data_IF_053064412658
#
_entry.id   IF_053064412658
#
_cell.length_a   1.000
_cell.length_b   1.000
_cell.length_c   1.000
_cell.angle_alpha   90.00
_cell.angle_beta   90.00
_cell.angle_gamma   90.00
#
_symmetry.space_group_name_H-M   'P 1'
#
loop_
_entity.id
_entity.type
_entity.pdbx_description
1 polymer ?
#
# COMPACT_ATOMS: atom_id res chain seq x y z
N UNK A 1 -29.39 2.62 12.45
CA UNK A 1 -30.52 1.61 11.64
C UNK A 1 -29.77 0.83 10.41
N UNK A 2 -29.20 0.78 10.19
CA UNK A 2 -28.09 -0.03 8.48
C UNK A 2 -27.35 -0.55 8.83
N UNK A 3 -27.30 -1.41 9.68
CA UNK A 3 -26.15 -2.75 10.04
C UNK A 3 -26.49 -3.85 8.77
N UNK A 4 -25.21 -4.13 8.00
CA UNK A 4 -25.46 -4.75 6.64
C UNK A 4 -26.27 -6.65 7.67
N UNK A 5 -26.82 -7.10 7.34
CA UNK A 5 -27.30 -8.10 7.65
C UNK A 5 -26.58 -9.61 6.76
N UNK A 6 -26.19 -10.62 7.74
CA UNK A 6 -25.21 -11.60 7.63
C UNK A 6 -25.82 -12.78 7.71
N UNK A 7 -25.94 -13.92 6.56
CA UNK A 7 -26.43 -14.83 6.58
C UNK A 7 -25.73 -15.82 8.10
N UNK A 8 -26.66 -17.18 8.60
CA UNK A 8 -26.16 -17.64 10.10
C UNK A 8 -24.85 -18.37 9.70
N UNK A 9 -24.80 -18.94 8.25
CA UNK A 9 -23.52 -19.96 8.06
C UNK A 9 -22.55 -19.08 7.86
N UNK A 10 -22.68 -17.82 6.60
CA UNK A 10 -21.80 -16.67 7.30
C UNK A 10 -21.08 -16.01 7.83
N UNK A 11 -21.57 -15.69 8.79
CA UNK A 11 -21.40 -15.49 10.54
C UNK A 11 -20.68 -16.65 11.35
N UNK A 12 -21.07 -17.80 10.92
CA UNK A 12 -20.38 -18.54 11.63
C UNK A 12 -18.83 -18.88 11.29
N UNK A 13 -18.65 -18.89 10.12
CA UNK A 13 -17.10 -18.70 8.93
C UNK A 13 -16.46 -17.62 9.71
N UNK A 14 -17.06 -16.43 9.54
CA UNK A 14 -16.40 -15.17 9.77
C UNK A 14 -15.73 -14.85 11.37
N UNK A 15 -17.03 -16.05 12.01
CA UNK A 15 -16.25 -16.22 13.31
C UNK A 15 -15.01 -17.19 13.58
N UNK A 16 -15.23 -17.80 12.71
CA UNK A 16 -13.54 -18.72 12.61
C UNK A 16 -12.96 -17.83 12.29
N UNK A 17 -12.82 -17.29 11.51
CA UNK A 17 -11.89 -16.59 10.59
C UNK A 17 -11.11 -15.28 11.74
N UNK A 18 -12.19 -14.41 12.38
CA UNK A 18 -11.89 -13.44 13.29
C UNK A 18 -11.47 -14.21 14.57
N UNK A 19 -11.52 -15.32 15.00
CA UNK A 19 -10.83 -15.73 16.18
C UNK A 19 -9.01 -16.14 16.12
N UNK A 20 -8.89 -16.23 14.74
CA UNK A 20 -6.74 -16.62 14.71
C UNK A 20 -6.70 -14.93 14.30
N UNK A 21 -7.09 -14.01 14.28
CA UNK A 21 -6.76 -12.18 14.09
C UNK A 21 -6.47 -12.01 15.67
N UNK A 22 -5.30 -11.03 15.14
CA UNK A 22 -4.80 -9.67 16.51
C UNK A 22 -5.83 -8.63 16.65
N UNK A 23 -6.08 -8.20 17.07
CA UNK A 23 -7.29 -6.73 17.52
C UNK A 23 -6.14 -5.87 16.77
N UNK A 24 -6.73 -5.08 16.13
CA UNK A 24 -5.55 -3.75 14.99
C UNK A 24 -5.95 -3.10 15.09
N UNK A 25 -6.78 -2.56 15.80
CA UNK A 25 -7.60 -1.03 16.31
C UNK A 25 -7.96 -1.15 17.67
N UNK A 26 -7.38 -0.53 18.48
CA UNK A 26 -7.74 -0.53 20.11
C UNK A 26 -8.37 1.14 20.14
N UNK A 27 -9.68 0.68 21.67
CA UNK A 27 -10.04 1.95 21.45
C UNK A 27 -9.65 2.26 23.63
N UNK A 28 -9.39 3.51 23.56
CA UNK A 28 -9.06 4.08 25.12
C UNK A 28 -10.38 4.38 25.55
N UNK A 29 -9.98 4.97 26.74
CA UNK A 29 -10.66 5.44 27.59
C UNK A 29 -11.56 6.56 26.87
N UNK A 30 -11.12 7.23 26.16
CA UNK A 30 -12.21 8.71 25.29
C UNK A 30 -13.15 7.82 24.71
N UNK A 31 -13.32 6.60 24.54
CA UNK A 31 -14.09 5.85 23.66
C UNK A 31 -14.41 5.87 22.41
N UNK A 32 -15.21 6.43 21.46
CA UNK A 32 -15.54 6.46 20.38
C UNK A 32 -15.07 7.75 19.59
N UNK A 33 -14.07 7.95 19.07
CA UNK A 33 -13.60 9.24 18.70
C UNK A 33 -13.52 9.46 17.45
N UNK A 34 -13.64 10.83 16.64
CA UNK A 34 -13.68 10.48 15.14
C UNK A 34 -12.49 10.29 14.30
N UNK A 35 -11.58 10.28 14.89
CA UNK A 35 -10.03 9.50 14.83
C UNK A 35 -9.99 8.48 14.84
N UNK A 36 -10.33 7.37 15.47
CA UNK A 36 -10.79 5.77 16.15
C UNK A 36 -11.57 5.84 14.69
N UNK A 37 -12.51 6.06 14.68
CA UNK A 37 -13.59 5.73 13.22
C UNK A 37 -13.14 5.94 11.87
N UNK A 38 -12.76 6.77 11.48
CA UNK A 38 -11.72 7.09 10.56
C UNK A 38 -10.50 5.57 10.64
N UNK A 39 -9.69 5.80 11.44
CA UNK A 39 -8.62 4.59 11.26
C UNK A 39 -9.92 2.85 11.28
N UNK A 40 -10.57 2.70 11.94
CA UNK A 40 -11.60 1.71 11.97
C UNK A 40 -11.83 1.51 9.99
N UNK A 41 -12.53 2.88 9.58
CA UNK A 41 -12.79 2.63 8.01
C UNK A 41 -11.43 2.68 7.05
N UNK A 42 -10.34 2.83 7.48
CA UNK A 42 -9.24 2.59 6.87
C UNK A 42 -8.90 0.70 7.12
N UNK A 43 -8.74 0.36 7.65
CA UNK A 43 -8.74 -0.83 7.65
C UNK A 43 -9.88 -1.91 7.71
N UNK A 44 -10.78 -1.60 7.67
CA UNK A 44 -12.43 -2.76 7.16
C UNK A 44 -11.66 -2.37 5.62
N UNK A 45 -11.29 -1.35 5.13
CA UNK A 45 -11.35 -1.35 3.15
C UNK A 45 -10.16 -1.91 3.50
N UNK A 46 -9.10 -2.47 3.88
CA UNK A 46 -7.50 -3.05 3.67
C UNK A 46 -8.18 -5.03 4.29
N UNK A 47 -8.67 -4.72 5.13
CA UNK A 47 -9.05 -6.34 5.73
C UNK A 47 -10.12 -7.04 5.48
N UNK A 48 -11.27 -6.05 5.36
CA UNK A 48 -12.37 -6.38 5.16
C UNK A 48 -13.55 -6.84 6.44
N UNK A 49 -12.44 -8.05 7.10
CA UNK A 49 -12.91 -8.75 8.93
C UNK A 49 -11.74 -7.92 9.74
N UNK A 50 -11.95 -7.07 10.73
CA UNK A 50 -11.25 -6.77 11.85
C UNK A 50 -11.73 -7.39 12.95
N UNK A 51 -10.76 -7.42 13.98
CA UNK A 51 -11.01 -7.38 15.25
C UNK A 51 -10.66 -6.07 15.91
N UNK A 52 -11.33 -5.49 17.16
CA UNK A 52 -11.12 -3.91 17.73
C UNK A 52 -11.02 -4.93 19.02
N UNK A 53 -10.30 -3.85 19.79
CA UNK A 53 -10.36 -4.16 21.28
C UNK A 53 -10.82 -2.49 21.84
N UNK A 54 -11.67 -2.82 22.59
CA UNK A 54 -12.49 -1.44 23.39
C UNK A 54 -11.98 -1.62 25.40
N UNK A 55 -11.39 -0.64 25.56
CA UNK A 55 -10.63 -0.50 26.82
C UNK A 55 -11.85 0.07 27.89
N UNK A 56 -12.90 -0.43 28.17
CA UNK A 56 -13.94 -0.41 28.64
C UNK A 56 -14.64 -1.33 29.62
N UNK A 57 -14.61 -1.04 31.04
CA UNK A 57 -15.39 -1.92 31.83
C UNK A 57 -16.75 -2.07 32.29
N UNK A 58 -17.78 -1.50 31.59
CA UNK A 58 -19.29 -1.20 31.47
C UNK A 58 -19.47 -1.93 29.86
N UNK A 59 -20.54 -3.00 29.91
CA UNK A 59 -20.95 -3.88 28.94
C UNK A 59 -21.64 -3.25 28.16
N UNK A 60 -22.82 -2.00 28.52
CA UNK A 60 -23.65 -1.32 27.93
C UNK A 60 -23.03 -0.53 27.04
N UNK A 61 -22.09 0.13 27.44
CA UNK A 61 -21.14 0.86 26.31
C UNK A 61 -20.46 0.60 25.63
N UNK A 62 -19.96 -0.54 26.04
CA UNK A 62 -19.38 -1.53 24.54
C UNK A 62 -20.50 -1.78 23.52
N UNK A 63 -21.60 -2.11 24.15
CA UNK A 63 -22.93 -2.60 23.05
C UNK A 63 -22.99 -1.29 21.90
N UNK A 64 -23.02 -0.05 22.66
CA UNK A 64 -23.47 0.96 22.43
C UNK A 64 -22.37 1.75 21.21
N UNK A 65 -21.05 1.42 21.98
CA UNK A 65 -19.90 1.89 20.66
C UNK A 65 -19.92 1.24 19.56
N UNK A 66 -20.34 -0.49 19.48
CA UNK A 66 -20.48 -1.20 18.61
C UNK A 66 -21.57 -1.33 17.76
N UNK A 67 -22.87 -0.69 18.23
CA UNK A 67 -23.62 -0.62 16.85
C UNK A 67 -23.69 0.86 16.47
N UNK A 68 -22.64 1.64 17.21
CA UNK A 68 -22.38 3.24 16.66
C UNK A 68 -21.77 3.15 15.70
N UNK A 69 -21.07 2.18 15.29
CA UNK A 69 -19.34 1.93 14.70
C UNK A 69 -20.32 1.09 13.46
N UNK A 70 -20.83 -0.03 13.70
CA UNK A 70 -21.94 -0.70 12.27
C UNK A 70 -22.70 -0.01 11.81
N UNK A 71 -23.69 1.48 12.58
CA UNK A 71 -24.51 2.39 12.10
C UNK A 71 -23.67 3.41 10.91
N UNK A 72 -22.36 4.13 11.34
CA UNK A 72 -21.80 4.63 10.98
C UNK A 72 -20.62 4.29 9.65
N UNK A 73 -20.69 3.20 9.72
CA UNK A 73 -20.03 2.36 8.79
C UNK A 73 -20.34 1.47 7.83
N UNK A 74 -21.50 1.63 7.90
CA UNK A 74 -22.25 0.43 7.40
C UNK A 74 -21.80 -1.00 7.39
N UNK A 75 -21.11 -1.56 8.26
CA UNK A 75 -20.96 -3.10 8.42
C UNK A 75 -21.85 -4.43 8.84
N UNK A 76 -20.94 -4.66 9.11
CA UNK A 76 -21.86 -5.79 9.56
C UNK A 76 -21.32 -6.42 11.47
N UNK A 77 -22.45 -6.60 12.15
CA UNK A 77 -21.93 -7.13 13.48
C UNK A 77 -21.89 -8.79 13.42
N UNK A 78 -20.90 -9.27 13.40
CA UNK A 78 -20.36 -10.46 13.51
C UNK A 78 -20.41 -11.27 14.94
N UNK A 79 -19.86 -10.53 15.97
CA UNK A 79 -19.58 -11.39 17.56
C UNK A 79 -18.59 -10.11 18.20
N UNK A 80 -19.22 -9.97 19.54
CA UNK A 80 -19.00 -9.49 20.56
C UNK A 80 -18.52 -10.68 22.05
N UNK A 81 -17.23 -10.18 22.13
CA UNK A 81 -16.31 -11.62 23.09
C UNK A 81 -15.46 -10.11 23.84
N UNK A 82 -16.65 -10.06 25.46
CA UNK A 82 -15.92 -9.16 26.55
C UNK A 82 -15.18 -8.24 25.74
N UNK A 83 -13.95 -7.20 25.83
CA UNK A 83 -13.21 -6.20 25.53
C UNK A 83 -13.14 -6.00 23.93
N UNK A 84 -13.79 -7.15 22.99
CA UNK A 84 -13.69 -7.52 21.56
C UNK A 84 -14.75 -7.21 20.36
N UNK A 85 -14.48 -6.69 19.95
CA UNK A 85 -15.50 -6.65 18.92
C UNK A 85 -14.99 -6.99 17.66
N UNK A 86 -15.92 -7.63 16.93
CA UNK A 86 -15.39 -8.32 15.62
C UNK A 86 -16.67 -7.35 14.28
N UNK A 87 -15.98 -6.98 13.56
CA UNK A 87 -16.89 -6.27 12.43
C UNK A 87 -16.40 -6.72 11.23
N UNK A 88 -17.55 -6.99 10.28
CA UNK A 88 -17.27 -7.35 9.12
C UNK A 88 -17.59 -6.16 7.64
N UNK A 89 -16.94 -6.23 6.53
CA UNK A 89 -17.62 -5.62 5.59
C UNK A 89 -17.34 -6.08 4.23
N UNK A 90 -18.10 -6.23 3.02
CA UNK A 90 -17.98 -7.08 2.20
C UNK A 90 -17.14 -5.65 1.74
N UNK A 91 -16.65 -6.14 0.55
CA UNK A 91 -15.75 -4.92 -0.48
C UNK A 91 -17.26 -4.62 -1.32
N UNK A 92 -17.58 -3.47 -1.33
CA UNK A 92 -18.05 -3.07 -2.00
C UNK A 92 -17.08 -2.50 -3.58
N UNK A 93 -18.43 -3.54 -4.62
CA UNK A 93 -17.73 -3.21 -6.32
C UNK A 93 -16.96 -2.32 -6.37
N UNK A 94 -17.30 -0.69 -5.79
CA UNK A 94 -16.32 0.23 -6.22
C UNK A 94 -15.07 0.09 -5.36
N UNK A 95 -14.00 -0.44 -6.37
CA UNK A 95 -12.66 0.23 -5.88
C UNK A 95 -12.79 1.84 -6.75
N UNK A 96 -12.88 2.92 -5.81
CA UNK A 96 -12.32 4.06 -6.80
C UNK A 96 -10.78 3.12 -6.78
N UNK A 97 -10.51 3.08 -7.82
CA UNK A 97 -8.65 2.59 -8.25
C UNK A 97 -7.99 3.84 -7.61
N UNK A 98 -7.82 3.83 -6.40
CA UNK A 98 -6.78 4.62 -6.31
C UNK A 98 -5.86 5.39 -7.32
N UNK A 99 -6.67 7.19 -7.74
CA UNK A 99 -5.59 7.46 -8.49
C UNK A 99 -4.50 7.88 -8.03
N UNK A 100 -3.57 7.16 -8.20
CA UNK A 100 -1.84 7.01 -7.72
C UNK A 100 -2.17 8.62 -7.95
N UNK A 101 -1.33 9.43 -6.62
CA UNK A 101 -1.65 10.71 -7.50
C UNK A 101 -0.15 10.71 -8.37
N UNK A 102 -0.71 11.40 -9.46
CA UNK A 102 0.00 11.46 -10.63
C UNK A 102 0.86 12.59 -10.30
N UNK A 103 2.26 12.74 -9.58
CA UNK A 103 2.81 13.85 -9.00
C UNK A 103 4.44 13.26 -8.37
N UNK A 104 4.41 11.99 -8.02
CA UNK A 104 5.46 11.31 -7.23
C UNK A 104 6.27 10.62 -7.71
N UNK A 105 7.07 11.04 -8.40
CA UNK A 105 8.11 10.12 -9.14
C UNK A 105 8.28 8.92 -8.02
N UNK A 106 8.46 7.75 -7.67
CA UNK A 106 9.35 6.67 -6.81
C UNK A 106 10.66 7.33 -6.96
N UNK A 107 11.35 7.29 -5.72
CA UNK A 107 12.54 7.33 -5.72
C UNK A 107 13.30 6.75 -6.46
N UNK A 108 14.82 7.13 -6.90
CA UNK A 108 15.71 6.67 -7.82
C UNK A 108 16.00 4.59 -6.95
N UNK A 109 15.64 4.86 -5.70
CA UNK A 109 16.00 3.22 -4.98
C UNK A 109 14.76 2.52 -5.20
N UNK A 110 13.40 3.05 -5.36
CA UNK A 110 12.13 2.33 -5.48
C UNK A 110 12.12 1.65 -6.86
N UNK A 111 12.14 2.05 -7.52
CA UNK A 111 11.79 1.74 -9.06
C UNK A 111 12.92 0.58 -9.55
N UNK A 112 13.91 0.53 -8.75
CA UNK A 112 15.24 0.07 -8.73
C UNK A 112 14.80 -1.82 -7.93
N UNK A 113 14.15 -1.59 -7.17
CA UNK A 113 13.21 -3.08 -6.32
C UNK A 113 11.87 -3.36 -7.11
N UNK A 114 11.30 -2.90 -7.78
CA UNK A 114 10.14 -3.06 -8.50
C UNK A 114 10.18 -4.03 -9.59
N UNK A 115 11.05 -3.85 -10.19
CA UNK A 115 11.80 -3.94 -11.37
C UNK A 115 11.98 -5.67 -11.74
N UNK A 116 11.08 -6.21 -12.33
CA UNK A 116 11.24 -7.81 -12.38
C UNK A 116 12.64 -8.20 -13.26
N UNK A 117 13.75 -9.18 -13.08
CA UNK A 117 15.18 -9.30 -13.53
C UNK A 117 14.73 -10.01 -15.26
N UNK A 118 15.04 -8.67 -16.36
CA UNK A 118 14.85 -8.73 -17.45
C UNK A 118 14.06 -8.31 -18.35
N UNK A 119 13.09 -7.25 -17.56
CA UNK A 119 12.78 -5.90 -18.26
C UNK A 119 12.91 -4.94 -18.20
N UNK A 120 14.07 -4.41 -19.28
CA UNK A 120 14.73 -3.15 -18.65
C UNK A 120 13.90 -2.07 -18.66
N UNK A 121 14.69 -0.97 -18.29
CA UNK A 121 13.73 0.33 -18.16
C UNK A 121 12.58 0.78 -19.49
N UNK A 122 11.76 1.60 -19.36
CA UNK A 122 10.88 2.25 -20.67
C UNK A 122 11.39 2.67 -21.39
N UNK A 123 11.91 2.88 -22.49
CA UNK A 123 12.56 3.77 -23.27
C UNK A 123 12.27 5.41 -22.72
N UNK A 124 13.24 6.23 -23.40
CA UNK A 124 13.11 7.48 -22.79
C UNK A 124 13.76 8.57 -23.66
N UNK A 125 13.41 9.33 -24.00
CA UNK A 125 14.07 10.85 -24.50
C UNK A 125 14.78 11.47 -23.79
N UNK A 126 16.13 11.70 -24.29
CA UNK A 126 17.12 11.94 -23.58
C UNK A 126 17.85 13.01 -24.47
N UNK A 127 18.33 14.43 -23.92
CA UNK A 127 18.38 15.58 -24.83
C UNK A 127 19.79 15.11 -23.99
N UNK A 128 21.02 15.50 -25.25
CA UNK A 128 22.31 14.92 -25.87
C UNK A 128 22.95 16.77 -26.22
N UNK A 129 23.71 16.61 -25.56
CA UNK A 129 24.74 18.02 -26.31
C UNK A 129 26.06 17.53 -26.53
N UNK A 130 26.42 17.16 -27.36
CA UNK A 130 27.57 17.07 -28.04
C UNK A 130 28.52 18.33 -28.37
N UNK A 131 30.17 18.21 -28.20
CA UNK A 131 30.76 19.21 -28.38
C UNK A 131 30.82 18.98 -30.02
N UNK A 132 30.50 20.07 -30.80
CA UNK A 132 31.38 19.61 -31.82
C UNK A 132 32.99 19.60 -32.42
N UNK A 133 33.51 18.61 -33.26
CA UNK A 133 34.76 18.53 -33.34
C UNK A 133 35.64 19.66 -33.51
N UNK A 134 34.70 21.10 -34.60
CA UNK A 134 35.37 22.14 -34.39
C UNK A 134 35.36 23.16 -33.04
N UNK A 135 36.08 23.31 -32.70
CA UNK A 135 36.31 23.68 -31.30
C UNK A 135 35.48 25.31 -31.17
N UNK A 136 35.09 26.25 -32.53
CA UNK A 136 34.51 27.60 -32.70
C UNK A 136 33.19 27.23 -33.01
N UNK A 137 32.69 25.98 -32.96
CA UNK A 137 30.86 26.17 -33.47
C UNK A 137 30.11 25.63 -31.57
N UNK A 138 29.38 26.26 -31.99
CA UNK A 138 28.40 26.26 -30.75
C UNK A 138 27.80 24.71 -30.77
N UNK A 139 27.77 23.78 -29.64
CA UNK A 139 27.36 22.19 -29.55
C UNK A 139 25.87 22.34 -29.93
N UNK A 140 25.17 21.25 -30.60
CA UNK A 140 23.99 21.51 -30.73
C UNK A 140 23.25 20.70 -30.16
N UNK A 141 21.89 20.57 -29.52
CA UNK A 141 21.66 20.06 -28.13
C UNK A 141 20.80 18.61 -29.25
N UNK A 142 20.36 17.06 -29.34
CA UNK A 142 19.57 16.20 -29.94
C UNK A 142 19.15 15.43 -29.17
N UNK A 143 17.99 15.21 -29.70
CA UNK A 143 17.10 14.41 -28.65
C UNK A 143 17.03 13.20 -29.00
N UNK A 144 17.57 12.26 -28.04
CA UNK A 144 18.07 10.34 -28.80
C UNK A 144 17.64 9.69 -27.83
N UNK A 145 16.71 8.90 -28.14
CA UNK A 145 16.08 7.59 -27.66
C UNK A 145 16.96 6.92 -26.87
N UNK A 146 16.86 6.54 -25.50
CA UNK A 146 17.59 5.25 -25.25
C UNK A 146 16.51 4.30 -24.70
N UNK A 147 17.19 3.12 -25.10
CA UNK A 147 16.51 2.11 -24.49
C UNK A 147 16.95 1.49 -23.33
N UNK A 148 16.21 0.53 -22.80
CA UNK A 148 15.81 0.24 -21.30
C UNK A 148 17.16 -0.74 -21.06
N UNK A 149 17.73 -1.19 -21.50
CA UNK A 149 19.08 -1.69 -22.14
C UNK A 149 20.18 -1.11 -22.03
N UNK A 150 19.74 0.29 -22.59
CA UNK A 150 21.48 1.42 -23.31
C UNK A 150 21.53 2.30 -22.19
N UNK A 151 22.51 2.99 -21.87
CA UNK A 151 22.77 4.01 -20.69
C UNK A 151 23.27 5.80 -21.71
N UNK A 152 23.03 6.62 -21.38
CA UNK A 152 24.20 7.60 -22.00
C UNK A 152 25.59 7.82 -21.48
N UNK A 153 26.61 7.99 -21.76
CA UNK A 153 27.71 8.29 -21.35
C UNK A 153 28.00 10.18 -20.93
N UNK A 154 28.94 10.18 -20.51
CA UNK A 154 29.38 11.38 -20.46
C UNK A 154 29.31 12.19 -21.49
N UNK A 155 30.10 11.62 -22.39
CA UNK A 155 30.58 12.53 -23.87
C UNK A 155 29.28 11.97 -24.55
N UNK A 156 27.95 11.90 -24.14
CA UNK A 156 26.84 11.75 -24.84
C UNK A 156 26.50 10.43 -25.57
N UNK A 157 27.37 9.84 -25.70
CA UNK A 157 27.10 8.50 -26.70
C UNK A 157 26.16 7.24 -25.76
N UNK A 158 25.46 6.75 -26.43
CA UNK A 158 24.84 5.57 -26.05
C UNK A 158 25.07 4.59 -25.98
N UNK A 159 25.19 3.58 -25.05
CA UNK A 159 25.88 2.43 -24.57
C UNK A 159 25.07 1.45 -23.93
N UNK A 160 25.29 0.25 -24.10
CA UNK A 160 24.83 -1.09 -23.23
C UNK A 160 24.52 -0.86 -21.96
N UNK A 161 23.82 -1.27 -20.75
CA UNK A 161 24.34 -0.66 -19.48
C UNK A 161 25.07 -2.02 -18.91
N UNK A 162 25.92 -1.55 -18.50
CA UNK A 162 26.68 -2.10 -17.80
C UNK A 162 26.21 -3.15 -16.42
N UNK A 163 26.43 -4.15 -16.75
CA UNK A 163 26.11 -5.67 -15.37
C UNK A 163 26.88 -4.84 -14.21
N UNK A 164 25.83 -5.19 -13.29
CA UNK A 164 26.76 -4.44 -11.83
C UNK A 164 27.53 -5.85 -11.23
N UNK A 165 29.14 -5.83 -11.05
CA UNK A 165 29.23 -6.39 -9.95
C UNK A 165 28.90 -7.06 -9.00
N UNK A 166 28.78 -7.67 -8.23
CA UNK A 166 28.72 -7.97 -7.18
C UNK A 166 29.59 -8.28 -6.22
N UNK A 167 30.08 -7.28 -5.29
CA UNK A 167 30.98 -8.34 -4.52
C UNK A 167 30.86 -9.38 -3.88
N UNK A 168 31.92 -9.92 -3.87
CA UNK A 168 31.90 -11.23 -3.47
C UNK A 168 31.29 -11.76 -1.45
N UNK A 169 31.67 -10.86 -0.60
CA UNK A 169 31.24 -10.46 0.33
C UNK A 169 30.24 -10.08 0.84
N UNK A 170 28.93 -10.37 -0.25
CA UNK A 170 27.41 -10.00 0.36
C UNK A 170 26.37 -11.57 0.19
N UNK A 171 27.22 -12.36 -0.24
CA UNK A 171 26.57 -13.99 -0.47
C UNK A 171 26.91 -14.33 0.94
N UNK A 172 27.38 -14.31 1.95
CA UNK A 172 27.56 -14.94 3.03
C UNK A 172 26.58 -14.10 4.23
N UNK A 173 25.91 -13.09 4.13
CA UNK A 173 25.37 -12.44 5.16
C UNK A 173 24.12 -12.40 5.18
N UNK A 174 23.25 -13.49 4.63
CA UNK A 174 21.79 -13.91 4.37
C UNK A 174 21.59 -15.20 5.15
N UNK A 175 22.47 -15.79 5.65
CA UNK A 175 22.20 -17.27 6.34
C UNK A 175 22.54 -16.56 8.12
N UNK A 176 21.41 -16.27 8.46
CA UNK A 176 20.93 -17.02 10.20
C UNK A 176 19.61 -16.04 10.56
#
# INVERSE_FOLDING_TARGET
MSALKVSTDQRAELRSQAHALKPVVLVGAEGLTDAVLTEIKVHLGAHQLIKIRVFGDEREARIAIYEEICDKLNAAPIQHIGKLLVIWKPEAAEKPAAKTKRGALPSAREAAVEAKPGKGRAPRVVTVVKPSEIPMRKPKAKAVVVRGNERVTQGGNIKRAKKRQTSAKRSHQSSK
#
